data_IF_772368017295
#
_entry.id   IF_772368017295
#
_cell.length_a   1.000
_cell.length_b   1.000
_cell.length_c   1.000
_cell.angle_alpha   90.00
_cell.angle_beta   90.00
_cell.angle_gamma   90.00
#
_symmetry.space_group_name_H-M   'P 1'
#
loop_
_entity.id
_entity.type
_entity.pdbx_description
1 polymer ?
#
# COMPACT_ATOMS: atom_id res chain seq x y z
N UNK A 1 51.32 -10.22 -4.82
CA UNK A 1 51.05 -10.55 -3.33
C UNK A 1 50.79 -9.12 -2.42
N UNK A 2 49.28 -8.82 -2.40
CA UNK A 2 49.18 -7.70 -1.48
C UNK A 2 47.71 -7.46 -1.89
N UNK A 3 46.38 -7.88 -2.35
CA UNK A 3 45.29 -7.85 -2.15
C UNK A 3 44.11 -8.46 -1.29
N UNK A 4 45.28 -9.29 -0.42
CA UNK A 4 44.53 -10.30 0.80
C UNK A 4 43.68 -9.58 1.61
N UNK A 5 44.20 -8.04 1.92
CA UNK A 5 43.55 -7.40 2.91
C UNK A 5 42.47 -6.98 2.43
N UNK A 6 42.02 -6.30 1.44
CA UNK A 6 40.79 -5.98 0.54
C UNK A 6 39.95 -6.95 0.24
N UNK A 7 40.62 -8.41 0.28
CA UNK A 7 39.43 -9.64 -0.30
C UNK A 7 38.72 -9.96 1.26
N UNK A 8 39.57 -9.85 2.22
CA UNK A 8 39.33 -9.81 3.80
C UNK A 8 38.02 -8.92 4.33
N UNK A 9 38.23 -7.71 3.59
CA UNK A 9 37.20 -6.85 4.37
C UNK A 9 36.67 -6.84 3.77
N UNK A 10 36.38 -6.76 2.16
CA UNK A 10 34.96 -7.34 1.32
C UNK A 10 34.14 -8.39 1.93
N UNK A 11 34.92 -9.24 2.38
CA UNK A 11 34.64 -10.83 2.70
C UNK A 11 33.70 -10.37 4.36
N UNK A 12 34.23 -9.31 5.22
CA UNK A 12 33.94 -9.09 6.69
C UNK A 12 32.70 -8.29 6.18
N UNK A 13 32.37 -7.41 5.42
CA UNK A 13 31.19 -6.57 4.97
C UNK A 13 30.07 -7.29 4.19
N UNK A 14 30.40 -8.30 3.29
CA UNK A 14 29.21 -8.59 3.03
C UNK A 14 28.80 -10.05 4.39
N UNK A 15 29.79 -10.42 4.89
CA UNK A 15 29.17 -11.53 6.45
C UNK A 15 28.27 -10.14 7.05
N UNK A 16 28.48 -8.94 7.36
CA UNK A 16 27.42 -8.21 8.15
C UNK A 16 26.26 -7.52 7.82
N UNK A 17 26.35 -7.75 6.37
CA UNK A 17 25.58 -7.05 5.64
C UNK A 17 24.26 -8.55 5.24
N UNK A 18 24.69 -9.45 5.66
CA UNK A 18 23.76 -10.39 5.34
C UNK A 18 23.26 -10.99 4.20
N UNK A 19 24.87 -10.34 3.13
CA UNK A 19 24.52 -11.66 1.93
C UNK A 19 25.08 -12.67 1.76
N UNK A 20 24.24 -13.56 1.81
CA UNK A 20 24.44 -14.89 1.84
C UNK A 20 25.20 -15.21 0.37
N UNK A 21 26.76 -15.52 0.63
CA UNK A 21 27.46 -16.23 -0.83
C UNK A 21 26.33 -17.35 -1.17
N UNK A 22 25.94 -17.50 -2.17
CA UNK A 22 25.36 -18.42 -2.77
C UNK A 22 26.16 -19.80 -2.94
N UNK A 23 25.93 -20.09 -1.91
CA UNK A 23 26.31 -21.86 -1.79
C UNK A 23 25.88 -22.31 0.02
N UNK A 24 24.92 -22.91 -0.32
CA UNK A 24 24.14 -24.34 0.76
C UNK A 24 23.74 -23.61 2.02
N UNK A 25 22.77 -23.12 2.04
CA UNK A 25 21.69 -24.33 3.20
C UNK A 25 20.31 -23.83 3.53
N UNK A 26 19.85 -24.56 3.04
CA UNK A 26 17.86 -24.60 3.82
C UNK A 26 18.10 -24.47 5.12
N UNK A 27 17.52 -23.84 5.29
CA UNK A 27 17.08 -23.52 6.96
C UNK A 27 17.12 -22.14 7.93
N UNK A 28 16.04 -21.42 7.70
CA UNK A 28 15.45 -20.56 8.35
C UNK A 28 16.48 -19.15 9.69
N UNK A 29 15.75 -18.33 8.03
CA UNK A 29 15.21 -16.71 8.65
C UNK A 29 14.11 -15.89 8.56
N UNK A 30 13.42 -15.95 9.42
CA UNK A 30 11.87 -15.24 9.14
C UNK A 30 11.29 -14.92 7.52
N UNK A 31 11.02 -15.81 6.77
CA UNK A 31 10.67 -15.48 5.18
C UNK A 31 9.27 -14.39 5.84
N UNK A 32 9.57 -13.21 5.42
CA UNK A 32 8.59 -12.28 4.86
C UNK A 32 8.33 -13.10 3.50
N UNK A 33 7.26 -13.28 3.42
CA UNK A 33 6.60 -14.23 1.99
C UNK A 33 6.76 -12.82 1.46
N UNK A 34 7.75 -12.23 0.44
CA UNK A 34 7.87 -11.49 -0.21
C UNK A 34 6.88 -11.79 -1.19
N UNK A 35 5.79 -10.29 -0.86
CA UNK A 35 4.89 -10.30 -1.25
C UNK A 35 4.65 -10.20 -3.07
N UNK A 36 4.08 -11.02 -3.85
CA UNK A 36 4.64 -11.73 -5.02
C UNK A 36 3.37 -10.78 -5.96
N UNK A 37 4.42 -10.18 -6.87
CA UNK A 37 3.88 -8.82 -7.55
C UNK A 37 2.53 -9.33 -8.15
N UNK A 38 1.28 -8.34 -7.90
CA UNK A 38 0.09 -8.83 -8.71
C UNK A 38 -0.03 -7.28 -9.22
N UNK A 39 -0.75 -7.11 -10.69
CA UNK A 39 -1.13 -5.73 -10.81
C UNK A 39 -2.19 -5.32 -10.18
N UNK A 40 -3.05 -6.14 -9.40
CA UNK A 40 -4.33 -5.74 -8.82
C UNK A 40 -3.68 -5.17 -7.52
N UNK A 41 -2.33 -5.60 -6.75
CA UNK A 41 -2.41 -5.21 -5.65
C UNK A 41 -1.47 -3.61 -5.77
N UNK A 42 -0.25 -3.88 -7.05
CA UNK A 42 0.12 -2.70 -7.01
C UNK A 42 -0.67 -1.49 -7.60
N UNK A 43 -2.00 -1.56 -8.30
CA UNK A 43 -2.94 -0.68 -8.71
C UNK A 43 -3.53 0.11 -7.31
N UNK A 44 -4.36 -1.14 -6.06
CA UNK A 44 -4.80 -0.83 -4.92
C UNK A 44 -3.47 -0.21 -4.06
N UNK A 45 -2.32 -0.32 -3.86
CA UNK A 45 -0.74 0.75 -3.37
C UNK A 45 -1.31 1.98 -3.94
N UNK A 46 -1.28 2.27 -5.34
CA UNK A 46 -1.34 3.87 -5.88
C UNK A 46 -2.83 4.73 -5.85
N UNK A 47 -3.73 3.69 -5.24
CA UNK A 47 -5.12 4.17 -4.89
C UNK A 47 -5.04 4.75 -3.56
N UNK A 48 -4.35 3.84 -2.64
CA UNK A 48 -4.31 4.16 -1.58
C UNK A 48 -3.18 5.51 -1.12
N UNK A 49 -2.18 5.63 -2.07
CA UNK A 49 -1.15 6.52 -2.08
C UNK A 49 -1.95 7.51 -2.64
N UNK A 50 -2.88 7.92 -3.75
CA UNK A 50 -3.73 9.06 -3.56
C UNK A 50 -5.09 9.71 -2.39
N UNK A 51 -5.60 8.32 -2.11
CA UNK A 51 -6.19 8.78 -1.36
C UNK A 51 -5.63 9.37 -0.12
N UNK A 52 -4.35 9.17 0.93
CA UNK A 52 -3.66 8.85 1.92
C UNK A 52 -3.34 10.31 2.08
N UNK A 53 -2.34 10.81 0.61
CA UNK A 53 -1.53 11.58 0.48
C UNK A 53 -2.10 13.00 -0.82
N UNK A 54 -3.72 12.86 -1.03
CA UNK A 54 -4.08 13.55 -1.89
C UNK A 54 -3.13 13.88 -3.09
N UNK A 55 -2.70 12.59 -3.77
CA UNK A 55 -1.80 12.88 -5.03
C UNK A 55 -2.34 13.06 -5.96
N UNK A 56 -2.34 14.06 -7.13
CA UNK A 56 -3.02 13.78 -8.16
C UNK A 56 -2.98 12.49 -9.07
N UNK A 57 -4.01 12.14 -9.98
CA UNK A 57 -3.42 10.96 -10.60
C UNK A 57 -2.56 10.87 -11.70
N UNK A 58 -2.47 12.49 -12.78
CA UNK A 58 -1.50 12.57 -12.85
C UNK A 58 -0.07 12.07 -13.12
N UNK A 59 0.34 12.18 -11.91
CA UNK A 59 1.63 12.11 -11.07
C UNK A 59 2.06 10.89 -11.40
N UNK A 60 1.62 9.89 -11.75
CA UNK A 60 1.55 8.48 -12.23
C UNK A 60 2.25 8.09 -13.62
N UNK A 61 1.57 9.28 -14.38
CA UNK A 61 2.29 9.53 -15.76
C UNK A 61 3.56 10.29 -15.92
N UNK A 62 3.90 10.22 -14.77
CA UNK A 62 5.43 11.33 -14.90
C UNK A 62 6.59 10.38 -15.43
N UNK A 63 7.58 10.50 -15.58
CA UNK A 63 8.76 9.52 -16.74
C UNK A 63 9.35 9.04 -15.21
N UNK A 64 9.73 9.93 -14.29
CA UNK A 64 10.74 9.61 -13.41
C UNK A 64 9.98 8.72 -12.59
N UNK A 65 8.42 8.57 -12.28
CA UNK A 65 7.47 7.06 -11.52
C UNK A 65 7.96 6.22 -12.51
N UNK A 66 7.62 6.45 -13.78
CA UNK A 66 7.88 5.16 -14.28
C UNK A 66 9.17 4.19 -14.20
N UNK A 67 10.26 5.33 -14.15
CA UNK A 67 11.44 4.94 -14.48
C UNK A 67 11.87 4.39 -12.75
N UNK A 68 11.20 4.57 -12.22
CA UNK A 68 11.72 3.88 -10.14
C UNK A 68 10.78 2.80 -10.41
N UNK A 69 9.41 2.81 -10.54
CA UNK A 69 8.54 1.39 -11.41
C UNK A 69 9.47 0.79 -11.46
N UNK A 70 10.20 0.88 -13.09
CA UNK A 70 11.03 0.53 -13.56
C UNK A 70 12.12 -0.45 -13.09
N UNK A 71 12.75 0.52 -12.51
CA UNK A 71 13.90 -0.03 -11.10
C UNK A 71 13.73 -1.10 -10.69
N UNK A 72 12.64 -0.99 -9.63
CA UNK A 72 12.05 -1.59 -8.63
C UNK A 72 11.63 -2.89 -9.50
N UNK A 73 10.76 -2.89 -10.41
CA UNK A 73 10.51 -4.03 -11.17
C UNK A 73 10.32 -3.66 -12.56
N UNK A 74 11.20 -4.46 -13.14
CA UNK A 74 11.17 -4.69 -15.07
C UNK A 74 9.39 -5.15 -15.55
N UNK A 75 9.02 -4.79 -16.24
CA UNK A 75 8.05 -5.05 -16.97
C UNK A 75 6.73 -4.65 -16.17
N UNK A 76 6.73 -4.33 -15.11
CA UNK A 76 5.64 -3.78 -14.05
C UNK A 76 4.86 -2.69 -15.21
N UNK A 77 3.51 -2.73 -15.15
CA UNK A 77 2.74 -1.67 -16.22
C UNK A 77 2.20 -0.86 -15.26
N UNK A 78 2.86 0.57 -15.61
CA UNK A 78 1.86 1.70 -14.64
C UNK A 78 0.29 1.54 -15.33
N UNK A 79 -0.81 1.61 -14.29
CA UNK A 79 -2.51 2.04 -15.23
C UNK A 79 -2.46 3.65 -15.09
N UNK A 80 -3.31 3.25 -16.21
CA UNK A 80 -3.94 4.99 -16.65
C UNK A 80 -4.14 6.32 -15.53
N UNK A 81 -4.27 6.99 -15.53
CA UNK A 81 -4.76 8.03 -14.40
C UNK A 81 -6.50 7.37 -14.13
N UNK A 82 -6.81 7.71 -15.31
CA UNK A 82 -8.54 7.35 -15.39
C UNK A 82 -8.73 5.84 -14.50
N UNK A 83 -7.77 5.12 -14.53
CA UNK A 83 -8.50 4.04 -14.15
C UNK A 83 -8.33 4.18 -12.21
N UNK A 84 -7.36 4.64 -12.42
CA UNK A 84 -6.71 4.84 -10.85
C UNK A 84 -7.73 5.87 -10.08
N UNK A 85 -8.42 6.62 -10.63
CA UNK A 85 -10.04 7.66 -10.53
C UNK A 85 -10.52 7.02 -10.10
N UNK A 86 -11.36 5.87 -11.35
CA UNK A 86 -12.20 5.10 -10.78
C UNK A 86 -12.33 3.96 -9.66
N UNK A 87 -10.86 3.64 -9.69
CA UNK A 87 -10.56 3.09 -8.07
C UNK A 87 -11.27 3.97 -7.18
N UNK A 88 -10.61 4.61 -7.33
CA UNK A 88 -10.29 5.60 -6.29
C UNK A 88 -12.15 6.09 -5.84
N UNK A 89 -12.92 5.83 -6.70
CA UNK A 89 -14.29 6.39 -6.32
C UNK A 89 -14.74 5.31 -6.19
N UNK A 90 -14.43 4.25 -6.50
CA UNK A 90 -14.97 2.35 -6.00
C UNK A 90 -14.95 2.34 -4.45
N UNK A 91 -13.43 2.82 -4.10
CA UNK A 91 -13.12 2.83 -2.35
C UNK A 91 -14.02 3.49 -1.88
N UNK A 92 -14.25 5.00 -2.14
CA UNK A 92 -15.04 5.87 -1.54
C UNK A 92 -16.62 5.25 -1.35
N UNK A 93 -17.06 4.89 -1.98
CA UNK A 93 -18.34 4.71 -2.22
C UNK A 93 -18.69 3.27 -1.34
N UNK A 94 -18.04 2.02 -1.17
CA UNK A 94 -18.22 1.52 -0.34
C UNK A 94 -17.65 1.91 0.67
N UNK A 95 -16.64 2.77 1.32
CA UNK A 95 -16.39 3.09 2.51
C UNK A 95 -17.57 4.18 2.82
N UNK A 96 -18.16 4.85 2.23
CA UNK A 96 -19.47 5.58 2.63
C UNK A 96 -20.61 4.65 3.46
N UNK A 97 -20.56 3.60 2.38
CA UNK A 97 -21.65 2.39 3.05
C UNK A 97 -21.22 1.99 4.72
N UNK A 98 -20.01 1.93 4.68
CA UNK A 98 -19.24 1.44 6.18
C UNK A 98 -19.58 2.72 7.09
N UNK A 99 -19.34 3.78 7.00
CA UNK A 99 -19.47 5.25 7.71
C UNK A 99 -21.07 5.22 7.82
N UNK A 100 -22.08 5.44 6.73
CA UNK A 100 -23.15 5.27 6.77
C UNK A 100 -24.03 3.89 8.25
N UNK A 101 -23.53 3.07 8.09
CA UNK A 101 -24.22 2.08 8.84
C UNK A 101 -23.42 2.00 10.44
N UNK A 102 -22.24 2.56 10.44
CA UNK A 102 -21.86 2.93 11.84
C UNK A 102 -22.42 4.03 12.80
N UNK A 103 -22.95 5.17 11.42
CA UNK A 103 -23.92 6.28 12.19
C UNK A 103 -25.68 5.75 12.37
N UNK A 104 -25.85 4.75 11.60
CA UNK A 104 -26.97 3.97 11.59
C UNK A 104 -27.15 3.12 12.92
N UNK A 105 -26.49 2.31 12.83
CA UNK A 105 -25.94 1.60 14.14
C UNK A 105 -25.76 2.44 15.65
N UNK A 106 -24.70 3.15 15.72
CA UNK A 106 -24.38 4.33 16.80
C UNK A 106 -25.41 5.39 17.01
N UNK A 107 -25.85 5.94 16.16
CA UNK A 107 -27.19 6.51 16.11
C UNK A 107 -28.86 6.32 17.08
N UNK A 108 -28.58 4.91 16.40
CA UNK A 108 -29.56 4.59 16.83
C UNK A 108 -29.81 4.40 18.74
N UNK A 109 -28.10 3.68 19.15
CA UNK A 109 -28.18 3.65 20.42
C UNK A 109 -28.13 4.81 21.11
N UNK A 110 -27.49 5.87 20.65
CA UNK A 110 -27.57 7.16 21.05
C UNK A 110 -29.02 8.05 21.25
N UNK A 111 -29.56 7.84 20.19
CA UNK A 111 -31.35 8.01 20.31
C UNK A 111 -32.28 7.35 21.29
N UNK A 112 -32.10 6.14 21.17
CA UNK A 112 -32.71 5.25 22.16
C UNK A 112 -32.00 5.49 23.69
N UNK A 113 -31.25 5.72 24.17
CA UNK A 113 -30.79 6.46 25.43
C UNK A 113 -31.39 7.67 25.88
N UNK A 114 -31.97 8.14 24.50
CA UNK A 114 -32.61 9.56 25.14
C UNK A 114 -33.78 9.36 24.54
N UNK A 115 -34.88 8.70 25.09
CA UNK A 115 -36.36 9.18 25.58
C UNK A 115 -36.06 11.13 26.18
N UNK A 116 -35.90 11.79 25.70
CA UNK A 116 -36.68 13.09 25.79
C UNK A 116 -37.29 13.41 24.68
N UNK A 117 -38.96 13.38 24.89
CA UNK A 117 -40.08 13.82 24.05
C UNK A 117 -39.41 15.23 22.99
N UNK A 118 -39.43 15.00 21.80
CA UNK A 118 -39.69 16.48 20.92
C UNK A 118 -40.03 15.28 19.62
N UNK A 119 -41.66 16.02 19.97
CA UNK A 119 -42.77 15.73 18.78
C UNK A 119 -41.90 16.80 17.68
N UNK A 120 -42.00 16.36 16.70
CA UNK A 120 -42.02 17.60 15.08
C UNK A 120 -43.29 17.45 15.03
N UNK A 121 -44.22 18.51 14.81
CA UNK A 121 -44.93 19.03 14.05
C UNK A 121 -45.32 18.53 12.66
N UNK A 122 -46.36 17.85 12.44
CA UNK A 122 -46.54 17.75 11.26
C UNK A 122 -47.17 18.99 10.51
N UNK A 123 -47.11 19.55 9.40
CA UNK A 123 -47.27 20.54 8.22
C UNK A 123 -48.80 20.20 8.07
#
# INVERSE_FOLDING_TARGET
>A
EGTTNLLNASKACDLKSGVVTAAAKSGSSSAEKGVSYSPAAHRALMVMRSAKYARPFNSYTDEEYKQEVAMLRPGATVPHPSTISRDLKHVYLQMSQHVKNHFLVNGLVLFNSRRVLINYARV
#
